data_IF_131463521769
#
_entry.id   IF_131463521769
#
_cell.length_a   1.000
_cell.length_b   1.000
_cell.length_c   1.000
_cell.angle_alpha   90.00
_cell.angle_beta   90.00
_cell.angle_gamma   90.00
#
_symmetry.space_group_name_H-M   'P 1'
#
loop_
_entity.id
_entity.type
_entity.pdbx_description
1 polymer ?
#
# COMPACT_ATOMS: atom_id res chain seq x y z
N UNK A 1 25.52 1.75 6.39
CA UNK A 1 25.14 2.37 5.55
C UNK A 1 24.95 1.06 4.45
N UNK A 2 23.40 0.14 4.73
CA UNK A 2 23.26 -1.01 3.69
C UNK A 2 22.75 -0.28 2.56
N UNK A 3 22.52 -0.07 1.63
CA UNK A 3 21.88 0.40 0.49
C UNK A 3 21.22 -1.37 -0.01
N UNK A 4 19.90 -1.87 0.18
CA UNK A 4 19.48 -2.77 -0.09
C UNK A 4 19.44 -2.12 -1.82
N UNK A 5 19.45 -3.49 -3.02
CA UNK A 5 19.24 -3.06 -4.13
C UNK A 5 18.18 -2.85 -4.44
N UNK A 6 17.67 -1.86 -4.52
CA UNK A 6 16.06 -1.59 -4.38
C UNK A 6 15.48 -2.27 -5.78
N UNK A 7 14.96 -2.92 -5.49
CA UNK A 7 14.14 -4.36 -6.71
C UNK A 7 13.48 -3.16 -7.92
N UNK A 8 13.59 -3.28 -9.11
CA UNK A 8 12.73 -2.62 -10.39
C UNK A 8 11.54 -2.16 -9.89
N UNK A 9 10.84 -2.76 -9.31
CA UNK A 9 9.75 -2.42 -8.61
C UNK A 9 9.63 -1.26 -7.44
N UNK A 10 10.68 -0.97 -7.18
CA UNK A 10 10.92 -0.13 -5.67
C UNK A 10 11.33 1.41 -6.70
N UNK A 11 11.89 1.18 -8.05
CA UNK A 11 11.89 2.73 -8.56
C UNK A 11 10.52 2.97 -9.41
N UNK A 12 9.69 2.23 -9.15
CA UNK A 12 8.88 3.16 -10.13
C UNK A 12 7.75 3.61 -8.73
N UNK A 13 7.11 5.02 -9.63
CA UNK A 13 6.98 5.89 -8.64
C UNK A 13 5.59 5.43 -8.41
N UNK A 14 4.70 4.89 -9.00
CA UNK A 14 3.38 4.71 -8.95
C UNK A 14 3.58 3.05 -8.42
N UNK A 15 2.83 2.32 -7.20
CA UNK A 15 2.55 0.94 -7.11
C UNK A 15 0.79 1.05 -7.36
N UNK A 16 0.80 -0.03 -7.88
CA UNK A 16 -0.93 -0.40 -7.72
C UNK A 16 -0.78 -2.17 -7.44
N UNK A 17 -1.28 -2.15 -6.12
CA UNK A 17 -1.40 -3.18 -5.48
C UNK A 17 -2.83 -3.81 -4.87
N UNK A 18 -3.32 -4.90 -5.60
CA UNK A 18 -4.27 -5.59 -5.54
C UNK A 18 -4.74 -6.91 -4.26
N UNK A 19 -5.19 -6.42 -3.09
CA UNK A 19 -4.95 -7.41 -2.29
C UNK A 19 -3.99 -7.51 -1.70
N UNK A 20 -3.04 -7.01 -1.40
CA UNK A 20 -1.52 -7.30 -1.14
C UNK A 20 -1.10 -7.97 0.40
N UNK A 21 -1.97 -8.01 1.14
CA UNK A 21 -2.25 -8.55 2.23
C UNK A 21 -2.51 -10.05 2.49
N UNK A 22 -3.23 -10.34 1.52
CA UNK A 22 -3.76 -11.83 1.06
C UNK A 22 -2.80 -12.70 1.22
N UNK A 23 -2.69 -14.01 1.94
CA UNK A 23 -2.10 -14.91 1.83
C UNK A 23 -0.46 -14.70 2.13
N UNK A 24 -0.22 -13.44 3.38
CA UNK A 24 1.21 -12.96 3.68
C UNK A 24 0.68 -12.89 5.67
N UNK A 25 1.59 -13.60 6.30
CA UNK A 25 2.02 -13.62 7.45
C UNK A 25 2.15 -11.89 8.26
N UNK A 26 1.48 -12.11 9.74
CA UNK A 26 1.85 -10.78 10.39
C UNK A 26 3.48 -10.37 10.21
N UNK A 27 4.51 -10.59 9.33
CA UNK A 27 5.78 -10.73 9.36
C UNK A 27 5.81 -9.70 7.96
N UNK A 28 5.02 -10.54 7.02
CA UNK A 28 4.79 -10.17 5.60
C UNK A 28 4.11 -8.88 5.64
N UNK A 29 3.13 -8.54 6.18
CA UNK A 29 2.38 -7.51 6.48
C UNK A 29 3.31 -6.12 7.48
N UNK A 30 3.70 -6.61 8.33
CA UNK A 30 4.55 -5.73 8.94
C UNK A 30 5.86 -5.03 7.79
N UNK A 31 6.76 -5.80 6.96
CA UNK A 31 7.41 -5.47 5.82
C UNK A 31 6.76 -5.00 4.81
N UNK A 32 5.68 -5.06 4.49
CA UNK A 32 5.16 -4.51 2.81
C UNK A 32 4.97 -3.43 3.56
N UNK A 33 4.22 -2.94 5.10
CA UNK A 33 4.18 -1.63 5.32
C UNK A 33 4.95 -0.88 5.42
N UNK A 34 6.17 -1.43 6.30
CA UNK A 34 7.52 -0.47 5.69
C UNK A 34 8.04 -0.12 4.66
N UNK A 35 7.97 -0.74 3.80
CA UNK A 35 8.38 -0.89 2.30
C UNK A 35 7.52 0.59 1.24
N UNK A 36 5.95 0.27 1.45
CA UNK A 36 5.14 1.32 1.46
C UNK A 36 5.69 2.62 1.56
N UNK A 37 5.90 2.83 3.22
CA UNK A 37 5.82 4.02 4.04
C UNK A 37 7.42 4.48 3.55
N UNK A 38 8.17 3.65 3.20
CA UNK A 38 9.88 4.19 2.41
C UNK A 38 9.33 4.51 1.08
N UNK A 39 8.46 4.14 0.73
CA UNK A 39 8.15 4.52 -1.08
C UNK A 39 7.46 6.25 -0.93
N UNK A 40 6.51 5.96 0.14
CA UNK A 40 5.68 7.42 0.04
C UNK A 40 6.70 8.27 0.23
N UNK A 41 7.60 7.73 1.79
CA UNK A 41 8.85 8.84 1.79
C UNK A 41 9.66 9.57 0.87
N UNK A 42 10.14 8.62 -0.33
CA UNK A 42 10.35 9.11 -1.53
C UNK A 42 10.01 9.80 -2.54
N UNK A 43 8.73 10.48 -2.48
CA UNK A 43 7.76 11.00 -3.23
C UNK A 43 6.81 10.04 -4.24
N UNK A 44 6.87 8.75 -3.99
CA UNK A 44 6.09 7.89 -4.47
C UNK A 44 4.62 7.58 -4.05
N UNK A 45 3.86 7.32 -5.00
CA UNK A 45 2.37 6.78 -4.53
C UNK A 45 2.12 5.20 -4.61
N UNK A 46 1.27 4.69 -3.22
CA UNK A 46 0.81 3.73 -3.40
C UNK A 46 -0.47 3.76 -3.67
N UNK A 47 -1.10 2.76 -4.60
CA UNK A 47 -2.96 2.76 -4.75
C UNK A 47 -3.19 1.47 -4.29
N UNK A 48 -3.62 1.20 -3.33
CA UNK A 48 -3.84 -0.55 -2.85
C UNK A 48 -6.04 -0.51 -2.87
N UNK A 49 -5.93 -2.12 -2.73
CA UNK A 49 -6.94 -2.48 -2.66
C UNK A 49 -6.71 -3.72 -1.69
N UNK A 50 -8.14 -3.28 -0.35
CA UNK A 50 -7.72 -4.39 0.62
C UNK A 50 -9.03 -4.51 1.14
N UNK A 51 -9.96 -5.36 1.36
CA UNK A 51 -10.87 -5.65 2.50
C UNK A 51 -10.32 -5.58 4.30
N UNK A 52 -9.22 -6.11 4.51
CA UNK A 52 -8.35 -6.07 5.55
C UNK A 52 -8.00 -4.02 5.91
N UNK A 53 -8.61 -3.56 7.28
CA UNK A 53 -8.02 -2.50 8.00
C UNK A 53 -6.20 -2.42 7.67
N UNK A 54 -5.58 -1.06 7.00
CA UNK A 54 -4.44 -0.37 6.99
C UNK A 54 -4.04 -0.72 8.48
N UNK A 55 -3.44 -1.23 8.95
CA UNK A 55 -2.37 -1.13 10.32
C UNK A 55 -1.80 0.28 10.26
N UNK A 56 -1.76 1.24 11.61
CA UNK A 56 -0.78 2.40 11.36
C UNK A 56 -0.82 3.57 10.07
N UNK A 57 -2.43 3.86 9.12
CA UNK A 57 -1.83 4.46 8.08
C UNK A 57 -3.08 5.42 8.51
N UNK A 58 -3.79 5.94 9.26
CA UNK A 58 -4.39 6.56 9.81
C UNK A 58 -4.11 8.04 9.21
N UNK A 59 -3.29 8.48 9.25
CA UNK A 59 -3.08 9.76 9.54
C UNK A 59 -2.19 10.67 7.81
N UNK A 60 -1.55 9.39 7.12
CA UNK A 60 -1.46 9.62 5.75
C UNK A 60 -1.47 9.27 4.51
N UNK A 61 -3.20 8.22 4.93
CA UNK A 61 -3.75 7.76 3.63
C UNK A 61 -4.89 8.45 3.46
N UNK A 62 -5.29 8.77 1.94
CA UNK A 62 -6.36 8.68 1.47
C UNK A 62 -6.97 7.98 1.34
N UNK A 63 -8.03 7.41 2.57
CA UNK A 63 -9.48 6.20 1.71
C UNK A 63 -10.01 6.48 0.58
N UNK A 64 -10.35 5.74 -0.43
CA UNK A 64 -11.19 5.79 -0.91
C UNK A 64 -12.28 4.48 -1.56
N UNK A 65 -13.45 4.30 -0.36
CA UNK A 65 -14.41 3.36 -0.27
C UNK A 65 -15.05 3.59 -1.92
N UNK A 66 -14.69 2.58 -2.73
CA UNK A 66 -15.98 2.31 -3.68
C UNK A 66 -16.98 1.40 -2.81
N UNK A 67 -18.27 2.48 -2.63
CA UNK A 67 -19.22 2.07 -2.31
C UNK A 67 -19.96 1.88 -3.97
N UNK A 68 -20.26 0.65 -4.24
CA UNK A 68 -20.99 0.54 -5.57
C UNK A 68 -21.71 2.06 -5.80
N UNK A 69 -21.99 2.05 -6.89
CA UNK A 69 -23.01 3.11 -7.22
C UNK A 69 -23.96 2.81 -7.37
N UNK A 70 -25.18 3.17 -6.56
CA UNK A 70 -26.79 3.04 -6.39
C UNK A 70 -26.56 4.30 -5.65
N UNK A 71 -26.90 5.01 -6.72
CA UNK A 71 -27.35 6.58 -6.95
C UNK A 71 -28.48 6.40 -7.84
N UNK A 72 -29.61 5.98 -7.48
CA UNK A 72 -31.05 6.48 -8.23
C UNK A 72 -32.09 4.84 -8.40
N UNK A 73 -32.72 4.71 -7.27
CA UNK A 73 -34.00 4.23 -7.58
C UNK A 73 -34.96 5.58 -6.80
#
# INVERSE_FOLDING_TARGET
>A
HAAAAASDVDKRPLWVLDEPFTAIDVNGVARLTRRMAAHTAQGGMVILTTHQPLPGAADTVRRLALTGGEAGL
#
